data_IF_420416370525
#
_entry.id   IF_420416370525
#
_cell.length_a   1.000
_cell.length_b   1.000
_cell.length_c   1.000
_cell.angle_alpha   90.00
_cell.angle_beta   90.00
_cell.angle_gamma   90.00
#
_symmetry.space_group_name_H-M   'P 1'
#
loop_
_entity.id
_entity.type
_entity.pdbx_description
1 polymer ?
#
# COMPACT_ATOMS: atom_id res chain seq x y z
N UNK A 1 -17.13 12.65 -4.33
CA UNK A 1 -16.18 12.93 -2.58
C UNK A 1 -16.32 10.69 -2.75
N UNK A 2 -14.95 10.67 -2.41
CA UNK A 2 -14.80 9.27 -1.58
C UNK A 2 -14.43 9.53 -0.63
N UNK A 3 -15.26 8.82 0.56
CA UNK A 3 -15.32 8.43 1.58
C UNK A 3 -13.87 7.60 2.40
N UNK A 4 -13.01 8.13 3.18
CA UNK A 4 -11.66 8.15 3.97
C UNK A 4 -11.13 6.81 4.19
N UNK A 5 -12.31 5.98 4.55
CA UNK A 5 -12.51 4.64 4.53
C UNK A 5 -13.32 3.88 4.67
N UNK A 6 -13.39 2.59 3.83
CA UNK A 6 -14.46 1.66 3.67
C UNK A 6 -14.22 0.28 4.63
N UNK A 7 -14.96 0.19 5.64
CA UNK A 7 -15.00 -1.36 5.83
C UNK A 7 -16.28 -2.25 5.56
N UNK A 8 -15.54 -3.36 5.19
CA UNK A 8 -16.15 -4.23 4.16
C UNK A 8 -16.31 -5.34 5.30
N UNK A 9 -17.36 -6.58 5.81
CA UNK A 9 -17.48 -7.50 6.77
C UNK A 9 -18.27 -8.76 5.99
N UNK A 10 -18.05 -9.73 6.54
CA UNK A 10 -18.92 -11.04 5.60
C UNK A 10 -18.11 -12.19 6.34
N UNK A 11 -18.46 -13.32 6.34
CA UNK A 11 -17.74 -14.32 6.80
C UNK A 11 -17.35 -15.15 6.24
N UNK A 12 -16.17 -15.95 6.88
CA UNK A 12 -15.18 -16.55 5.59
C UNK A 12 -15.79 -17.37 4.52
N UNK A 13 -15.16 -17.33 3.43
CA UNK A 13 -15.33 -18.36 2.07
C UNK A 13 -16.19 -17.04 1.30
N UNK A 14 -16.98 -15.70 1.83
CA UNK A 14 -17.71 -14.92 1.27
C UNK A 14 -16.90 -14.45 -0.42
N UNK A 15 -16.02 -14.54 -0.69
CA UNK A 15 -15.19 -14.36 -1.72
C UNK A 15 -15.09 -12.89 -1.86
N UNK A 16 -15.04 -11.80 -0.51
CA UNK A 16 -14.72 -10.47 -0.26
C UNK A 16 -13.22 -10.05 -0.95
N UNK A 17 -12.14 -10.47 -0.66
CA UNK A 17 -11.11 -10.48 -1.09
C UNK A 17 -10.90 -10.66 -2.79
N UNK A 18 -11.44 -11.45 -3.02
CA UNK A 18 -11.58 -11.75 -4.58
C UNK A 18 -12.37 -10.92 -5.17
N UNK A 19 -14.06 -10.41 -4.89
CA UNK A 19 -14.76 -9.27 -5.28
C UNK A 19 -14.11 -7.68 -5.33
N UNK A 20 -12.77 -7.19 -4.20
CA UNK A 20 -12.59 -6.13 -3.99
C UNK A 20 -10.74 -6.14 -4.68
N UNK A 21 -10.22 -6.88 -4.99
CA UNK A 21 -8.99 -7.46 -5.84
C UNK A 21 -9.61 -7.08 -7.67
N UNK A 22 -10.39 -7.82 -8.10
CA UNK A 22 -11.07 -8.21 -9.53
C UNK A 22 -11.66 -6.64 -9.66
N UNK A 23 -12.57 -5.89 -8.46
CA UNK A 23 -12.50 -4.56 -9.40
C UNK A 23 -12.23 -3.73 -9.48
N UNK A 24 -10.75 -3.52 -8.62
CA UNK A 24 -9.65 -2.86 -8.25
C UNK A 24 -8.78 -2.76 -9.49
N UNK A 25 -8.66 -4.23 -10.15
CA UNK A 25 -7.83 -4.67 -11.23
C UNK A 25 -8.68 -4.35 -12.62
N UNK A 26 -9.85 -4.52 -12.43
CA UNK A 26 -10.75 -4.41 -13.61
C UNK A 26 -10.94 -2.81 -13.87
N UNK A 27 -10.95 -2.01 -13.11
CA UNK A 27 -11.15 -0.53 -13.22
C UNK A 27 -9.42 0.38 -13.11
N UNK A 28 -8.83 -0.34 -13.63
CA UNK A 28 -7.09 0.06 -13.45
C UNK A 28 -6.65 0.88 -12.47
N UNK A 29 -7.70 1.15 -10.85
CA UNK A 29 -7.41 1.82 -10.06
C UNK A 29 -5.70 1.63 -9.78
N UNK A 30 -5.24 2.35 -9.59
CA UNK A 30 -3.94 2.20 -8.34
C UNK A 30 -4.23 2.00 -6.58
N UNK A 31 -3.83 0.85 -6.69
CA UNK A 31 -4.14 0.09 -5.37
C UNK A 31 -2.82 -0.73 -4.68
N UNK A 32 -2.81 -0.92 -3.88
CA UNK A 32 -2.01 -1.75 -2.70
C UNK A 32 -2.59 -2.93 -2.08
N UNK A 33 -2.25 -4.21 -1.74
CA UNK A 33 -3.01 -5.29 -1.60
C UNK A 33 -2.29 -5.82 -0.68
N UNK A 34 -2.61 -5.34 1.03
CA UNK A 34 -1.58 -6.10 2.09
C UNK A 34 -2.68 -7.16 2.95
N UNK A 35 -2.06 -8.39 3.09
CA UNK A 35 -2.52 -9.49 4.31
C UNK A 35 -1.67 -9.22 5.80
N UNK A 36 -2.98 -8.81 6.10
CA UNK A 36 -2.79 -8.31 7.71
C UNK A 36 -1.80 -9.26 8.71
N UNK A 37 -2.26 -10.77 7.79
CA UNK A 37 -1.97 -12.03 9.01
C UNK A 37 -0.69 -12.29 8.55
N UNK A 38 0.32 -11.36 7.86
CA UNK A 38 1.90 -11.39 7.52
C UNK A 38 2.63 -10.29 8.51
N UNK A 39 1.78 -9.63 8.84
CA UNK A 39 2.27 -7.91 9.36
C UNK A 39 2.66 -8.07 10.74
N UNK A 40 3.90 -8.76 11.32
CA UNK A 40 4.03 -9.50 12.60
C UNK A 40 4.18 -7.95 13.34
N UNK A 41 4.54 -7.15 12.68
CA UNK A 41 4.04 -5.80 13.66
C UNK A 41 3.81 -4.47 12.60
N UNK A 42 3.65 -3.18 13.60
CA UNK A 42 3.73 -1.72 13.08
C UNK A 42 4.48 -1.39 12.01
N UNK A 43 5.78 -1.48 12.14
CA UNK A 43 7.15 -1.27 11.78
C UNK A 43 6.93 -1.77 10.28
N UNK A 44 6.78 -2.89 9.94
CA UNK A 44 6.72 -3.65 8.96
C UNK A 44 5.59 -3.73 8.33
N UNK A 45 4.11 -3.50 8.98
CA UNK A 45 2.99 -2.56 7.56
C UNK A 45 3.36 -1.44 7.00
N UNK A 46 3.77 -0.71 8.03
CA UNK A 46 4.20 0.40 7.15
C UNK A 46 5.33 0.81 5.63
N UNK A 47 6.46 -0.39 6.29
CA UNK A 47 7.30 -0.39 5.14
C UNK A 47 6.71 -0.69 4.06
N UNK A 48 5.69 -2.25 4.25
CA UNK A 48 5.20 -2.67 3.24
C UNK A 48 4.40 -2.02 2.40
N UNK A 49 3.12 -1.11 2.92
CA UNK A 49 2.68 0.08 2.03
C UNK A 49 3.89 0.79 1.58
N UNK A 50 4.62 1.29 2.00
CA UNK A 50 5.60 2.11 1.10
C UNK A 50 6.46 1.69 0.00
N UNK A 51 7.09 0.62 0.37
CA UNK A 51 7.41 -0.41 -1.00
C UNK A 51 6.52 -1.07 -1.68
N UNK A 52 5.19 -1.05 -1.36
CA UNK A 52 4.53 -1.88 -2.67
C UNK A 52 3.79 -0.46 -3.51
N UNK A 53 3.59 0.54 -3.26
CA UNK A 53 3.43 1.70 -3.70
C UNK A 53 3.74 1.55 -5.83
N UNK A 54 2.50 1.90 -6.30
CA UNK A 54 2.91 1.51 -7.70
C UNK A 54 3.66 3.04 -7.77
N UNK A 55 4.43 3.79 -7.92
CA UNK A 55 5.61 4.48 -7.91
C UNK A 55 5.58 3.91 -9.67
N UNK A 56 5.22 4.36 -10.66
CA UNK A 56 5.75 4.35 -11.82
C UNK A 56 7.31 4.11 -12.13
N UNK A 57 7.91 2.82 -12.25
CA UNK A 57 8.64 2.58 -12.50
C UNK A 57 8.88 2.85 -13.86
N UNK A 58 9.45 4.09 -14.89
CA UNK A 58 9.85 4.49 -15.84
C UNK A 58 11.05 3.24 -16.11
N UNK A 59 10.52 2.47 -16.41
CA UNK A 59 11.28 1.23 -17.56
C UNK A 59 11.16 -0.26 -17.03
N UNK A 60 9.88 -0.66 -17.71
CA UNK A 60 9.38 -1.90 -18.44
C UNK A 60 9.23 -1.61 -19.68
N UNK A 61 9.81 -1.22 -20.69
CA UNK A 61 9.66 -1.62 -21.81
C UNK A 61 10.50 -3.01 -22.04
N UNK A 62 9.26 -4.11 -22.17
CA UNK A 62 9.05 -5.36 -22.90
C UNK A 62 10.55 -4.98 -24.05
N UNK A 63 12.05 -5.68 -23.62
CA UNK A 63 12.26 -5.99 -24.76
C UNK A 63 14.04 -6.38 -24.14
N UNK A 64 14.17 -8.07 -24.20
CA UNK A 64 15.06 -8.59 -24.68
C UNK A 64 16.38 -7.92 -25.07
N UNK A 65 17.99 -7.76 -24.05
CA UNK A 65 18.80 -8.04 -24.91
C UNK A 65 19.86 -7.29 -23.94
N UNK A 66 21.21 -8.29 -23.57
CA UNK A 66 22.10 -8.14 -23.26
C UNK A 66 22.35 -7.59 -21.96
N UNK A 67 23.77 -8.03 -21.02
CA UNK A 67 24.10 -7.45 -19.94
C UNK A 67 25.44 -6.37 -20.30
N UNK A 68 24.80 -5.53 -19.62
CA UNK A 68 26.13 -5.05 -19.19
C UNK A 68 25.60 -3.91 -18.19
N UNK A 69 26.63 -2.99 -17.07
CA UNK A 69 26.12 -2.10 -15.77
C UNK A 69 25.34 -2.62 -14.78
N UNK A 70 26.26 -4.24 -14.41
CA UNK A 70 25.54 -4.19 -12.49
C UNK A 70 26.80 -2.73 -11.98
N UNK A 71 26.05 -2.59 -10.33
CA UNK A 71 26.19 -1.01 -9.91
C UNK A 71 25.39 -0.40 -9.85
N UNK A 72 24.42 0.01 -8.76
CA UNK A 72 23.52 1.07 -8.21
C UNK A 72 22.26 0.32 -8.81
N UNK A 73 21.16 -0.54 -8.58
CA UNK A 73 20.17 -0.54 -8.21
C UNK A 73 19.68 -0.88 -7.36
N UNK A 74 20.06 -0.85 -5.49
CA UNK A 74 19.43 -1.47 -4.51
C UNK A 74 17.77 -0.60 -4.93
N UNK A 75 17.04 -1.65 -4.94
CA UNK A 75 16.01 -1.37 -4.38
C UNK A 75 15.55 -0.80 -3.18
N UNK A 76 15.78 0.48 -3.18
CA UNK A 76 15.58 1.09 -2.07
C UNK A 76 14.65 1.26 -1.13
N UNK A 77 14.75 0.11 -0.41
CA UNK A 77 13.80 -0.05 0.74
C UNK A 77 13.19 0.59 1.72
N UNK A 78 12.60 1.27 2.25
CA UNK A 78 12.08 2.66 2.35
C UNK A 78 12.00 2.34 3.62
N UNK A 79 12.52 2.52 4.90
CA UNK A 79 12.70 1.94 6.51
C UNK A 79 12.11 3.45 6.83
N UNK A 80 10.86 2.67 7.81
CA UNK A 80 10.33 4.04 8.87
C UNK A 80 10.15 3.26 10.17
N UNK A 81 10.86 4.63 10.97
CA UNK A 81 11.03 4.15 12.18
C UNK A 81 10.25 4.78 12.67
N UNK A 82 8.79 5.50 12.87
CA UNK A 82 7.53 6.16 13.30
C UNK A 82 6.61 6.26 12.13
N UNK A 83 5.34 6.58 12.78
CA UNK A 83 4.02 6.89 11.93
C UNK A 83 3.87 8.11 11.66
N UNK A 84 4.93 9.38 12.18
CA UNK A 84 5.02 10.57 11.66
C UNK A 84 5.95 10.53 10.29
N UNK A 85 7.12 9.77 10.69
CA UNK A 85 8.06 9.37 9.03
C UNK A 85 7.13 9.04 8.33
N UNK A 86 6.59 7.74 8.51
CA UNK A 86 5.35 7.29 7.33
C UNK A 86 4.40 7.92 6.40
N UNK A 87 3.95 9.13 7.16
CA UNK A 87 2.93 9.81 6.49
C UNK A 87 3.80 11.21 6.16
N UNK A 88 5.11 11.39 6.44
CA UNK A 88 6.05 12.44 5.36
C UNK A 88 6.49 12.02 4.25
N UNK A 89 6.78 10.18 4.30
CA UNK A 89 7.29 9.70 3.08
C UNK A 89 6.30 8.97 1.88
N UNK A 90 5.19 8.87 2.62
CA UNK A 90 4.07 8.47 2.11
C UNK A 90 3.61 10.60 1.03
N UNK A 91 3.37 11.21 1.90
CA UNK A 91 3.19 12.22 0.89
C UNK A 91 4.31 12.92 0.39
N UNK A 92 5.59 12.38 0.14
CA UNK A 92 6.99 12.97 -0.74
C UNK A 92 6.12 11.88 -1.77
N UNK A 93 5.98 10.84 -1.88
CA UNK A 93 5.85 9.90 -2.82
C UNK A 93 5.01 10.01 -3.58
N UNK A 94 3.82 10.07 -3.32
CA UNK A 94 2.15 10.77 -3.92
C UNK A 94 2.71 12.11 -4.58
N UNK A 95 3.01 12.95 -3.70
CA UNK A 95 3.64 14.25 -4.87
C UNK A 95 3.96 14.25 -5.97
N UNK A 96 5.08 13.45 -5.76
CA UNK A 96 6.33 13.51 -7.10
C UNK A 96 5.48 12.33 -7.99
N UNK A 97 4.55 11.64 -7.39
CA UNK A 97 4.35 10.60 -8.72
C UNK A 97 3.17 11.11 -9.85
N UNK A 98 2.69 10.63 -10.73
CA UNK A 98 1.34 10.71 -11.01
C UNK A 98 -0.24 10.43 -10.30
N UNK A 99 0.13 9.68 -9.05
CA UNK A 99 -0.90 9.63 -8.12
C UNK A 99 -1.43 11.01 -7.60
N UNK A 100 -0.66 12.10 -8.16
CA UNK A 100 -1.52 13.55 -7.35
C UNK A 100 -3.04 13.74 -8.06
N UNK A 101 -3.14 13.08 -8.96
CA UNK A 101 -4.34 13.21 -9.73
C UNK A 101 -5.63 11.92 -9.94
N UNK A 102 -4.92 10.92 -8.82
CA UNK A 102 -5.74 9.89 -8.59
C UNK A 102 -5.74 9.66 -7.37
N UNK A 103 -7.08 8.35 -7.51
CA UNK A 103 -7.08 7.97 -5.51
C UNK A 103 -6.33 6.68 -5.40
N UNK A 104 -5.24 6.64 -4.65
CA UNK A 104 -4.72 5.41 -4.06
C UNK A 104 -5.53 4.92 -3.07
N UNK A 105 -5.73 3.56 -3.65
CA UNK A 105 -6.50 2.57 -2.66
C UNK A 105 -5.56 1.86 -2.07
N UNK A 106 -5.25 1.53 -0.32
CA UNK A 106 -4.81 0.63 0.28
C UNK A 106 -5.87 -0.23 1.10
N UNK A 107 -5.74 -1.42 0.72
CA UNK A 107 -6.59 -2.35 1.23
C UNK A 107 -5.57 -3.75 1.86
N UNK A 108 -6.54 -3.43 3.06
CA UNK A 108 -6.20 -3.91 4.25
C UNK A 108 -6.70 -5.43 4.26
N UNK A 109 -6.24 -6.33 4.09
CA UNK A 109 -6.91 -7.25 4.00
C UNK A 109 -6.94 -8.16 5.38
N UNK A 110 -8.08 -8.80 6.08
CA UNK A 110 -8.34 -9.53 7.51
C UNK A 110 -7.31 -8.96 8.87
N UNK A 111 -8.47 -7.26 8.18
CA UNK A 111 -7.60 -6.31 9.19
C UNK A 111 -7.93 -6.26 10.69
N UNK A 112 -8.94 -7.64 11.03
CA UNK A 112 -9.28 -7.76 12.57
C UNK A 112 -7.87 -8.11 13.11
N UNK A 113 -7.02 -8.62 12.43
CA UNK A 113 -5.68 -8.84 13.49
C UNK A 113 -5.11 -7.62 14.01
N UNK A 114 -4.60 -6.33 12.97
CA UNK A 114 -4.71 -4.84 13.49
C UNK A 114 -4.70 -4.93 15.13
N UNK A 115 -6.11 -5.16 15.14
CA UNK A 115 -6.61 -4.35 16.41
C UNK A 115 -6.31 -5.14 17.56
N UNK A 116 -5.41 -6.37 17.36
CA UNK A 116 -4.95 -7.05 18.49
C UNK A 116 -3.37 -6.73 18.82
N UNK A 117 -2.56 -6.45 17.35
CA UNK A 117 -1.29 -5.28 17.39
C UNK A 117 -1.22 -4.39 17.82
N UNK A 118 -2.15 -3.84 17.61
CA UNK A 118 -1.72 -2.47 18.14
C UNK A 118 -3.37 -1.37 17.86
N UNK A 119 -3.66 -0.91 19.34
CA UNK A 119 -4.65 -0.37 19.45
C UNK A 119 -5.06 1.24 18.87
N UNK A 120 -3.86 1.77 18.86
CA UNK A 120 -3.30 3.52 17.96
C UNK A 120 -3.61 2.83 16.29
N UNK A 121 -2.89 1.94 16.04
CA UNK A 121 -2.43 1.51 14.58
C UNK A 121 -4.29 2.10 13.48
N UNK A 122 -4.82 1.17 13.80
CA UNK A 122 -6.05 1.39 13.15
C UNK A 122 -6.81 2.08 13.23
N UNK A 123 -6.95 3.22 14.01
CA UNK A 123 -7.42 4.46 14.59
C UNK A 123 -6.85 5.64 13.37
N UNK A 124 -5.46 5.20 13.53
CA UNK A 124 -4.67 5.95 12.70
C UNK A 124 -4.56 6.07 11.29
N UNK A 125 -4.30 4.66 10.80
CA UNK A 125 -4.94 4.67 9.24
C UNK A 125 -6.10 4.77 8.89
N UNK A 126 -7.61 4.75 9.54
CA UNK A 126 -8.78 5.02 9.41
C UNK A 126 -8.64 6.97 8.94
N UNK A 127 -7.98 7.56 9.86
CA UNK A 127 -7.80 8.68 9.67
C UNK A 127 -6.48 9.13 8.73
N UNK A 128 -5.74 8.69 8.04
CA UNK A 128 -5.07 8.44 6.98
C UNK A 128 -4.75 9.84 6.11
N UNK A 129 -6.17 10.22 5.35
CA UNK A 129 -6.42 11.03 4.70
C UNK A 129 -6.76 12.44 5.14
N UNK A 130 -6.78 12.69 6.21
CA UNK A 130 -6.56 13.69 7.02
C UNK A 130 -5.45 14.25 7.18
N UNK A 131 -4.39 13.43 7.86
CA UNK A 131 -2.84 13.55 8.17
C UNK A 131 -1.89 13.96 7.40
#
# INVERSE_FOLDING_TARGET
MTPGSVFVYGHTGTGKSLVIQSLLKYHKLPHIFINCVECSSLRFLVEEILNNLPLQCSSQSETSSRAQDMLDYEESFIRCEDLTDFVRNLKGLVSDSELKRETLYIVLDKAERLRSTNSVLLPALLRLQEL
#
